data_IF_779016110446
#
_entry.id   IF_779016110446
#
_cell.length_a   1.000
_cell.length_b   1.000
_cell.length_c   1.000
_cell.angle_alpha   90.00
_cell.angle_beta   90.00
_cell.angle_gamma   90.00
#
_symmetry.space_group_name_H-M   'P 1'
#
loop_
_entity.id
_entity.type
_entity.pdbx_description
1 polymer ?
#
# COMPACT_ATOMS: atom_id res chain seq x y z
N UNK A 1 -27.21 -7.95 17.64
CA UNK A 1 -26.58 -7.25 17.96
C UNK A 1 -24.86 -6.44 16.88
N UNK A 2 -25.90 -5.28 16.96
CA UNK A 2 -24.79 -4.66 15.79
C UNK A 2 -23.24 -3.93 16.96
N UNK A 3 -22.33 -4.66 16.46
CA UNK A 3 -20.93 -4.80 17.07
C UNK A 3 -20.38 -3.28 16.55
N UNK A 4 -20.14 -2.14 17.52
CA UNK A 4 -19.68 -0.61 17.27
C UNK A 4 -18.50 -1.21 16.52
N UNK A 5 -17.96 -1.30 14.85
CA UNK A 5 -16.47 -1.46 14.63
C UNK A 5 -15.94 -0.52 15.42
N UNK A 6 -14.21 -0.57 16.03
CA UNK A 6 -13.46 0.37 16.24
C UNK A 6 -12.40 0.69 15.53
N UNK A 7 -12.44 2.21 15.34
CA UNK A 7 -11.60 2.30 14.12
C UNK A 7 -10.21 2.49 14.68
N UNK A 8 -9.36 2.47 14.54
CA UNK A 8 -7.77 3.02 14.58
C UNK A 8 -6.90 3.38 13.42
N UNK A 9 -6.44 4.52 13.60
CA UNK A 9 -5.31 4.97 12.86
C UNK A 9 -4.07 4.73 13.04
N UNK A 10 -3.63 4.33 11.95
CA UNK A 10 -1.89 3.70 11.63
C UNK A 10 -1.44 4.75 11.07
N UNK A 11 -0.49 5.06 10.71
CA UNK A 11 0.52 6.00 10.25
C UNK A 11 1.61 4.44 9.10
N UNK A 12 2.27 4.78 7.87
CA UNK A 12 2.56 3.88 7.44
C UNK A 12 3.28 4.66 5.69
N UNK A 13 4.43 4.83 5.79
CA UNK A 13 4.82 5.49 4.37
C UNK A 13 4.31 6.40 4.17
N UNK A 14 4.32 7.25 5.42
CA UNK A 14 3.90 9.01 5.58
C UNK A 14 2.51 9.06 5.02
N UNK A 15 1.80 8.33 4.85
CA UNK A 15 0.35 8.17 4.79
C UNK A 15 -0.36 7.41 6.42
N UNK A 16 -2.05 7.88 6.40
CA UNK A 16 -2.41 7.46 7.53
C UNK A 16 -3.67 6.77 6.77
N UNK A 17 -3.72 5.52 7.10
CA UNK A 17 -4.64 3.95 6.98
C UNK A 17 -5.43 4.40 8.17
N UNK A 18 -7.12 3.86 8.11
CA UNK A 18 -7.94 3.64 9.17
C UNK A 18 -7.85 2.47 9.00
N UNK A 19 -8.04 1.56 9.82
CA UNK A 19 -8.17 0.00 10.18
C UNK A 19 -8.95 -0.50 11.47
N UNK A 20 -9.07 -1.18 11.08
CA UNK A 20 -10.03 -2.34 12.52
C UNK A 20 -9.98 -3.48 12.69
N UNK A 21 -10.25 -4.39 13.58
CA UNK A 21 -9.99 -5.62 13.95
C UNK A 21 -9.65 -7.04 12.58
N UNK A 22 -10.74 -6.48 11.42
CA UNK A 22 -10.48 -7.33 10.48
C UNK A 22 -9.55 -6.95 9.60
N UNK A 23 -8.38 -6.58 9.72
CA UNK A 23 -7.39 -6.17 8.83
C UNK A 23 -6.48 -6.11 9.66
N UNK A 24 -5.44 -6.22 9.01
CA UNK A 24 -4.08 -6.77 9.86
C UNK A 24 -3.28 -5.22 9.24
N UNK A 25 -2.87 -4.80 10.89
CA UNK A 25 -2.37 -3.28 11.28
C UNK A 25 -1.03 -3.22 10.58
N UNK A 26 -0.86 -2.22 9.78
CA UNK A 26 0.46 -2.09 8.93
C UNK A 26 1.83 -2.19 9.90
N UNK A 27 2.02 -2.72 9.45
CA UNK A 27 3.82 -2.89 9.79
C UNK A 27 4.85 -2.04 9.86
N UNK A 28 5.56 -1.25 9.98
CA UNK A 28 6.65 0.14 9.73
C UNK A 28 7.83 -1.00 9.30
N UNK A 29 8.22 -2.19 9.17
CA UNK A 29 9.09 -3.01 8.63
C UNK A 29 8.82 -3.35 6.72
N UNK A 30 7.72 -3.71 6.81
CA UNK A 30 6.62 -3.07 5.48
C UNK A 30 6.95 -2.35 4.55
N UNK A 31 7.57 -0.94 5.43
CA UNK A 31 7.54 -0.09 4.44
C UNK A 31 9.05 -0.15 3.63
N UNK A 32 9.94 -1.33 4.08
CA UNK A 32 11.24 -1.45 3.03
C UNK A 32 10.76 -2.08 1.72
N UNK A 33 9.40 -2.86 1.62
CA UNK A 33 8.96 -3.52 0.52
C UNK A 33 8.48 -2.93 -0.41
N UNK A 34 7.84 -1.77 0.02
CA UNK A 34 7.00 -0.83 -0.78
C UNK A 34 8.41 -0.05 -1.25
N UNK A 35 9.39 0.41 -0.51
CA UNK A 35 10.65 1.12 -1.05
C UNK A 35 11.18 0.30 -2.20
N UNK A 36 11.53 -0.98 -1.86
CA UNK A 36 12.26 -2.22 -3.02
C UNK A 36 11.18 -2.44 -4.10
N UNK A 37 9.79 -1.91 -3.99
CA UNK A 37 8.56 -2.23 -5.42
C UNK A 37 8.87 -0.53 -6.01
N UNK A 38 8.54 0.24 -5.60
CA UNK A 38 8.97 1.66 -6.20
C UNK A 38 10.27 1.54 -7.05
N UNK A 39 11.40 0.84 -6.70
CA UNK A 39 12.61 0.95 -7.55
C UNK A 39 12.75 0.25 -8.20
N UNK A 40 11.78 -1.43 -8.23
CA UNK A 40 11.65 -2.27 -9.39
C UNK A 40 10.64 -1.94 -10.55
N UNK A 41 9.91 -1.11 -10.06
CA UNK A 41 8.92 -0.37 -10.96
C UNK A 41 9.35 0.89 -11.61
N UNK A 42 9.74 1.90 -10.83
CA UNK A 42 10.91 2.67 -12.01
C UNK A 42 11.95 2.09 -12.90
N UNK A 43 12.71 1.31 -12.68
CA UNK A 43 13.34 0.15 -13.62
C UNK A 43 12.41 -0.22 -14.42
N UNK A 44 11.33 -0.45 -14.50
CA UNK A 44 10.33 -1.89 -15.29
C UNK A 44 9.38 -0.60 -16.59
N UNK A 45 9.70 0.90 -16.13
CA UNK A 45 8.87 2.19 -16.44
C UNK A 45 9.65 3.24 -17.57
N UNK A 46 11.41 2.75 -17.22
CA UNK A 46 12.22 3.03 -18.15
C UNK A 46 12.26 2.29 -19.25
N UNK A 47 12.21 0.99 -19.34
CA UNK A 47 11.77 0.29 -21.13
C UNK A 47 10.26 0.04 -21.25
N UNK A 48 9.60 0.51 -20.45
CA UNK A 48 7.97 0.22 -20.64
C UNK A 48 6.66 1.49 -20.52
N UNK A 49 6.36 1.93 -21.25
CA UNK A 49 5.29 3.02 -21.17
C UNK A 49 4.47 2.96 -20.35
N UNK A 50 3.96 1.70 -19.76
CA UNK A 50 2.67 1.14 -19.21
C UNK A 50 3.04 -0.17 -18.36
N UNK A 51 2.24 0.24 -17.31
CA UNK A 51 3.12 -1.14 -16.00
C UNK A 51 1.31 -1.06 -15.81
N UNK A 52 1.03 -2.06 -15.21
CA UNK A 52 0.23 -2.66 -14.25
C UNK A 52 0.53 -3.53 -12.68
N UNK A 53 0.42 -3.65 -11.82
CA UNK A 53 0.78 -3.47 -10.44
C UNK A 53 -0.55 -4.29 -9.95
N UNK A 54 -0.15 -5.11 -9.07
CA UNK A 54 -1.12 -6.27 -8.26
C UNK A 54 -0.60 -6.37 -6.99
N UNK A 55 -2.18 -6.34 -6.08
CA UNK A 55 -1.82 -6.23 -4.34
C UNK A 55 -2.49 -7.74 -3.78
N UNK A 56 -1.22 -8.68 -3.84
CA UNK A 56 -2.11 -10.13 -3.25
C UNK A 56 -1.83 -10.09 -2.13
N UNK A 57 -3.76 -10.24 -1.08
CA UNK A 57 -3.53 -9.84 -0.13
C UNK A 57 -3.38 -8.80 0.91
N UNK A 58 -4.17 -7.39 -0.36
CA UNK A 58 -3.90 -6.79 0.29
C UNK A 58 -4.35 -5.38 1.75
N UNK A 59 -5.24 -6.30 2.01
CA UNK A 59 -5.79 -6.13 3.71
C UNK A 59 -5.98 -4.54 3.83
N UNK A 60 -5.15 -3.48 4.66
CA UNK A 60 -5.25 -2.33 4.82
C UNK A 60 -5.20 -1.31 3.92
N UNK A 61 -5.01 -2.09 2.74
CA UNK A 61 -4.04 -1.71 1.20
C UNK A 61 -3.18 -0.51 1.53
N UNK A 62 -1.85 -0.91 2.42
CA UNK A 62 -1.40 0.17 3.24
C UNK A 62 0.14 -0.07 1.64
N UNK A 63 0.49 -1.20 1.50
CA UNK A 63 1.02 -1.56 0.47
C UNK A 63 1.10 -0.87 -0.91
N UNK A 64 0.15 -1.18 -1.87
CA UNK A 64 -0.61 -0.68 -3.30
C UNK A 64 -0.97 0.88 -3.03
N UNK A 65 -1.67 1.33 -2.28
CA UNK A 65 -1.93 2.58 -2.17
C UNK A 65 -0.69 3.80 -1.74
N UNK A 66 0.42 3.25 -1.03
CA UNK A 66 1.71 3.62 -0.87
C UNK A 66 2.08 3.57 -2.22
N UNK A 67 2.72 2.87 -3.00
CA UNK A 67 2.98 3.06 -4.33
C UNK A 67 2.42 3.79 -5.38
N UNK A 68 0.90 3.66 -5.41
CA UNK A 68 -0.14 4.61 -6.34
C UNK A 68 -0.18 5.73 -6.37
N UNK A 69 0.70 6.54 -4.75
CA UNK A 69 0.72 7.99 -4.28
C UNK A 69 2.08 7.91 -4.88
N UNK A 70 3.04 7.21 -5.46
CA UNK A 70 4.54 7.80 -6.10
C UNK A 70 4.02 7.75 -7.71
N UNK A 71 3.37 7.15 -8.20
CA UNK A 71 3.44 7.09 -9.41
C UNK A 71 2.15 7.65 -10.00
N UNK A 72 2.13 8.08 -11.30
CA UNK A 72 0.84 8.99 -12.10
C UNK A 72 0.20 7.93 -12.73
N UNK A 73 1.15 7.21 -13.58
CA UNK A 73 1.02 6.60 -14.68
C UNK A 73 0.90 4.98 -14.74
N UNK A 74 1.05 4.56 -13.15
CA UNK A 74 0.52 2.42 -12.75
C UNK A 74 -1.04 2.30 -13.43
N UNK A 75 -1.15 1.60 -13.65
CA UNK A 75 -2.64 0.48 -13.41
C UNK A 75 -2.97 -0.47 -12.26
#
# INVERSE_FOLDING_TARGET
MNKKIKENKVTFFNNIFYVNENVLTPRKKTEATVWQAIKQIENLLYHNNELRVVDIGTGSGNILISIAKYFYNIK
#
